data_IF_625650953734
#
_entry.id   IF_625650953734
#
_cell.length_a   1.000
_cell.length_b   1.000
_cell.length_c   1.000
_cell.angle_alpha   90.00
_cell.angle_beta   90.00
_cell.angle_gamma   90.00
#
_symmetry.space_group_name_H-M   'P 1'
#
loop_
_entity.id
_entity.type
_entity.pdbx_description
1 polymer ?
#
# COMPACT_ATOMS: atom_id res chain seq x y z
N UNK A 1 3.09 19.18 -9.71
CA UNK A 1 2.76 18.29 -11.00
C UNK A 1 0.81 18.48 -10.05
N UNK A 2 0.84 19.71 -10.92
CA UNK A 2 -1.38 19.81 -10.45
C UNK A 2 -1.95 18.49 -10.43
N UNK A 3 -2.69 17.98 -9.83
CA UNK A 3 -3.26 16.83 -9.58
C UNK A 3 -4.09 16.79 -10.38
N UNK A 4 -3.96 15.67 -11.88
CA UNK A 4 -4.78 15.66 -12.37
C UNK A 4 -5.93 15.11 -12.35
N UNK A 5 -6.91 15.55 -12.83
CA UNK A 5 -8.69 15.80 -12.79
C UNK A 5 -8.71 14.22 -12.93
N UNK A 6 -9.34 13.28 -11.99
CA UNK A 6 -9.41 11.87 -12.28
C UNK A 6 -10.54 12.01 -13.16
N UNK A 7 -10.84 10.39 -14.16
CA UNK A 7 -11.74 10.52 -14.66
C UNK A 7 -13.32 10.31 -14.04
N UNK A 8 -14.26 10.85 -14.74
CA UNK A 8 -16.05 11.23 -14.40
C UNK A 8 -16.05 9.87 -14.16
N UNK A 9 -16.56 8.96 -13.31
CA UNK A 9 -17.08 7.97 -12.87
C UNK A 9 -18.38 7.30 -13.93
N UNK A 10 -19.17 8.66 -13.53
CA UNK A 10 -20.52 8.51 -14.55
C UNK A 10 -20.30 8.05 -15.90
N UNK A 11 -18.81 8.46 -16.97
CA UNK A 11 -18.01 7.98 -17.83
C UNK A 11 -17.37 6.43 -18.09
N UNK A 12 -16.71 6.09 -16.79
CA UNK A 12 -16.42 5.16 -16.20
C UNK A 12 -17.34 3.65 -16.57
N UNK A 13 -18.50 4.26 -15.93
CA UNK A 13 -19.88 3.49 -16.12
C UNK A 13 -19.97 3.12 -17.25
N UNK A 14 -20.56 4.63 -18.12
CA UNK A 14 -20.94 4.22 -19.35
C UNK A 14 -20.21 3.77 -20.08
N UNK A 15 -18.58 3.27 -19.98
CA UNK A 15 -18.04 2.56 -20.68
C UNK A 15 -17.89 1.60 -20.26
N UNK A 16 -17.94 0.79 -18.85
CA UNK A 16 -18.23 -0.90 -18.44
C UNK A 16 -19.50 -1.38 -19.08
N UNK A 17 -20.29 -0.34 -19.30
CA UNK A 17 -21.92 -1.17 -19.55
C UNK A 17 -21.91 -1.36 -21.63
N UNK A 18 -21.18 0.01 -21.77
CA UNK A 18 -21.20 -0.27 -23.55
C UNK A 18 -20.26 -1.42 -23.71
N UNK A 19 -19.13 -1.77 -22.91
CA UNK A 19 -18.21 -3.05 -23.11
C UNK A 19 -19.03 -4.04 -22.39
N UNK A 20 -19.76 -4.49 -21.53
CA UNK A 20 -20.52 -5.77 -21.18
C UNK A 20 -21.65 -6.02 -22.53
N UNK A 21 -22.77 -5.14 -22.97
CA UNK A 21 -23.62 -5.16 -23.89
C UNK A 21 -22.83 -5.34 -25.31
N UNK A 22 -21.79 -4.62 -25.78
CA UNK A 22 -21.54 -4.56 -27.14
C UNK A 22 -21.95 -3.80 -27.60
N UNK A 23 -23.07 -2.83 -27.74
CA UNK A 23 -24.01 -1.63 -28.16
C UNK A 23 -24.37 -0.53 -27.40
N UNK A 24 -24.25 0.36 -27.64
CA UNK A 24 -24.92 1.51 -27.07
C UNK A 24 -26.36 1.72 -26.71
N UNK A 25 -26.81 1.04 -27.58
CA UNK A 25 -28.38 0.93 -27.30
C UNK A 25 -28.92 0.52 -25.98
N UNK A 26 -28.46 -1.06 -26.28
CA UNK A 26 -28.46 -1.88 -25.49
C UNK A 26 -28.20 -1.24 -23.74
N UNK A 27 -26.68 -0.54 -23.97
CA UNK A 27 -26.00 0.16 -22.78
C UNK A 27 -27.00 1.03 -21.88
N UNK A 28 -27.71 1.91 -22.71
CA UNK A 28 -28.08 3.23 -22.57
C UNK A 28 -29.73 2.40 -22.11
N UNK A 29 -30.36 1.25 -22.44
CA UNK A 29 -31.64 0.79 -21.81
C UNK A 29 -31.32 0.58 -20.09
N UNK A 30 -30.50 -0.39 -20.13
CA UNK A 30 -29.62 -0.97 -18.87
C UNK A 30 -29.39 0.33 -17.58
N UNK A 31 -28.94 1.11 -18.32
CA UNK A 31 -28.25 2.82 -17.53
C UNK A 31 -29.77 3.78 -17.21
N UNK A 32 -30.97 3.27 -17.66
CA UNK A 32 -31.88 4.28 -17.99
C UNK A 32 -31.62 5.63 -18.43
N UNK A 33 -31.20 6.30 -19.38
CA UNK A 33 -30.77 7.14 -20.01
C UNK A 33 -30.72 7.10 -21.36
N UNK A 34 -30.71 8.12 -22.16
CA UNK A 34 -30.89 8.19 -24.15
C UNK A 34 -29.09 8.16 -24.51
N UNK A 35 -29.35 7.02 -25.76
CA UNK A 35 -28.55 6.79 -26.37
C UNK A 35 -27.25 7.81 -26.52
N UNK A 36 -27.69 9.38 -26.79
CA UNK A 36 -27.08 10.82 -27.20
C UNK A 36 -26.27 10.84 -25.67
N UNK A 37 -26.70 10.30 -24.22
CA UNK A 37 -26.10 10.72 -23.26
C UNK A 37 -25.02 9.57 -22.89
N UNK A 38 -24.80 8.40 -23.42
CA UNK A 38 -23.98 7.65 -23.37
C UNK A 38 -23.09 7.44 -24.47
N UNK A 39 -23.14 8.28 -25.73
CA UNK A 39 -22.50 8.35 -26.23
C UNK A 39 -21.24 9.53 -26.14
N UNK A 40 -21.99 10.70 -25.75
CA UNK A 40 -21.45 11.61 -24.96
C UNK A 40 -20.41 11.41 -23.86
N UNK A 41 -20.76 10.58 -23.05
CA UNK A 41 -20.37 9.61 -21.73
C UNK A 41 -18.94 9.59 -22.44
N UNK A 42 -19.04 8.61 -23.14
CA UNK A 42 -18.04 7.81 -24.19
C UNK A 42 -16.97 8.68 -24.53
N UNK A 43 -17.64 9.59 -25.76
CA UNK A 43 -16.85 10.22 -26.48
C UNK A 43 -15.80 11.64 -25.38
N UNK A 44 -16.53 11.43 -24.17
CA UNK A 44 -15.66 12.30 -22.98
C UNK A 44 -14.62 11.48 -22.36
N UNK A 45 -14.45 10.54 -22.43
CA UNK A 45 -13.97 9.85 -21.45
C UNK A 45 -12.68 9.50 -22.47
N UNK A 46 -13.04 9.25 -23.87
CA UNK A 46 -12.06 9.06 -24.81
C UNK A 46 -10.77 9.73 -25.13
N UNK A 47 -11.49 11.66 -25.26
CA UNK A 47 -10.89 12.80 -25.15
C UNK A 47 -10.39 13.21 -24.29
N UNK A 48 -10.81 12.71 -22.92
CA UNK A 48 -10.50 12.99 -21.71
C UNK A 48 -8.99 12.02 -21.71
N UNK A 49 -8.77 10.64 -21.88
CA UNK A 49 -8.06 9.98 -22.03
C UNK A 49 -6.83 10.07 -23.54
N UNK A 50 -7.40 10.87 -24.18
CA UNK A 50 -6.82 11.04 -25.59
C UNK A 50 -6.12 9.23 -26.11
N UNK A 51 -7.29 8.66 -25.98
CA UNK A 51 -7.62 7.10 -26.74
C UNK A 51 -8.98 6.69 -27.29
N UNK A 52 -8.52 5.98 -28.32
CA UNK A 52 -9.89 5.26 -28.55
C UNK A 52 -10.30 4.35 -27.90
N UNK A 53 -11.32 3.83 -26.74
CA UNK A 53 -11.78 3.07 -25.98
C UNK A 53 -12.35 1.81 -26.80
N UNK A 54 -13.32 2.54 -28.07
CA UNK A 54 -14.05 1.32 -28.91
C UNK A 54 -14.19 1.72 -30.17
N UNK A 55 -13.87 0.54 -31.40
CA UNK A 55 -14.69 0.69 -32.71
C UNK A 55 -16.04 0.71 -32.84
N UNK A 56 -16.06 1.43 -34.35
CA UNK A 56 -17.54 1.04 -34.84
C UNK A 56 -17.63 -0.37 -35.70
N UNK A 57 -18.47 -1.51 -35.44
CA UNK A 57 -18.34 -2.47 -36.55
C UNK A 57 -19.87 -2.24 -36.52
N UNK A 58 -20.45 -2.75 -37.90
CA UNK A 58 -21.76 -3.39 -38.53
C UNK A 58 -22.68 -3.58 -37.32
N UNK A 59 -22.45 -4.39 -36.02
CA UNK A 59 -23.04 -5.68 -35.41
C UNK A 59 -22.78 -4.73 -34.03
N UNK A 60 -22.37 -3.60 -34.04
CA UNK A 60 -21.94 -2.51 -32.55
C UNK A 60 -20.93 -2.49 -32.26
N UNK A 61 -20.32 -1.82 -31.09
CA UNK A 61 -19.45 -1.74 -30.36
C UNK A 61 -18.34 -2.47 -29.75
N UNK A 62 -16.79 -2.66 -30.15
CA UNK A 62 -16.14 -3.23 -30.01
C UNK A 62 -14.90 -2.73 -29.78
N UNK A 63 -14.43 -3.24 -28.57
CA UNK A 63 -13.06 -2.92 -27.59
C UNK A 63 -11.82 -2.60 -28.79
N UNK A 64 -11.39 -1.50 -28.36
CA UNK A 64 -10.13 -1.34 -29.08
C UNK A 64 -9.10 -2.23 -28.06
N UNK A 65 -7.90 -2.50 -28.35
CA UNK A 65 -6.37 -2.85 -27.14
C UNK A 65 -6.50 -2.06 -26.17
N UNK A 66 -6.83 -1.11 -26.03
CA UNK A 66 -6.72 0.15 -25.01
C UNK A 66 -7.74 -0.15 -23.96
N UNK A 67 -8.94 -0.27 -24.81
CA UNK A 67 -9.89 -0.66 -24.02
C UNK A 67 -10.14 -1.94 -23.21
N UNK A 68 -9.94 -2.89 -24.16
CA UNK A 68 -9.42 -4.21 -23.05
C UNK A 68 -8.74 -4.15 -22.10
N UNK A 69 -7.51 -3.24 -22.36
CA UNK A 69 -6.60 -3.69 -20.72
C UNK A 69 -7.02 -2.41 -19.65
N UNK A 70 -8.04 -1.71 -20.08
CA UNK A 70 -8.62 -0.98 -19.03
C UNK A 70 -9.88 -0.40 -18.45
N UNK A 71 -10.69 -1.88 -19.21
CA UNK A 71 -11.71 -2.67 -18.59
C UNK A 71 -11.94 -3.54 -17.50
N UNK A 72 -10.70 -4.13 -16.95
CA UNK A 72 -10.57 -4.82 -15.83
C UNK A 72 -10.69 -3.31 -14.44
N UNK A 73 -9.68 -2.66 -14.66
CA UNK A 73 -10.08 -1.29 -13.41
C UNK A 73 -10.63 -0.84 -13.76
N UNK A 74 -11.80 -0.60 -14.42
CA UNK A 74 -12.55 0.10 -14.52
C UNK A 74 -13.77 -0.51 -13.81
N UNK A 75 -14.14 -1.84 -14.35
CA UNK A 75 -14.68 -2.72 -13.62
C UNK A 75 -14.48 -3.08 -11.51
N UNK A 76 -13.08 -2.57 -11.51
CA UNK A 76 -12.93 -2.98 -10.06
C UNK A 76 -13.38 -1.91 -9.70
N UNK A 77 -13.32 -0.65 -10.28
CA UNK A 77 -13.55 1.13 -9.98
C UNK A 77 -14.99 0.65 -9.30
N UNK A 78 -15.98 0.22 -10.01
CA UNK A 78 -17.82 -0.36 -9.82
C UNK A 78 -17.48 -0.70 -8.73
N UNK A 79 -16.78 -2.13 -9.19
CA UNK A 79 -17.12 -3.05 -7.77
C UNK A 79 -17.12 -2.87 -6.41
N UNK A 80 -15.84 -1.81 -6.33
CA UNK A 80 -15.57 -1.22 -5.05
C UNK A 80 -16.82 -0.07 -4.61
N UNK A 81 -17.52 0.89 -4.95
CA UNK A 81 -18.56 1.63 -4.99
C UNK A 81 -19.91 0.78 -5.21
N UNK A 82 -20.31 -0.56 -5.83
CA UNK A 82 -20.78 -1.17 -5.54
C UNK A 82 -21.19 -1.84 -4.40
N UNK A 83 -19.98 -2.39 -3.83
CA UNK A 83 -20.05 -2.93 -2.50
C UNK A 83 -20.63 -2.32 -1.08
N UNK A 84 -20.20 -0.58 -1.31
CA UNK A 84 -20.64 -0.16 -0.05
C UNK A 84 -22.42 0.07 0.38
N UNK A 85 -23.15 0.12 -0.06
CA UNK A 85 -24.50 -0.50 0.53
C UNK A 85 -24.58 -1.78 1.16
N UNK A 86 -23.79 -2.75 0.80
CA UNK A 86 -23.78 -3.73 1.37
C UNK A 86 -23.11 -4.05 3.01
N UNK A 87 -22.12 -3.11 2.34
CA UNK A 87 -21.58 -3.22 4.19
C UNK A 87 -22.68 -2.23 4.92
N UNK A 88 -23.22 -1.45 4.70
CA UNK A 88 -24.00 -0.58 5.27
C UNK A 88 -24.92 -1.44 6.33
N UNK A 89 -25.44 -2.39 5.70
CA UNK A 89 -26.41 -3.41 6.14
C UNK A 89 -27.95 -3.69 5.10
N UNK A 90 -27.65 -3.02 3.87
CA UNK A 90 -28.25 -2.78 3.05
C UNK A 90 -29.01 -4.59 2.41
N UNK A 91 -29.63 -4.93 3.26
CA UNK A 91 -30.15 -6.49 2.92
C UNK A 91 -30.72 -6.27 1.30
N UNK A 92 -30.73 -7.72 0.51
CA UNK A 92 -30.27 -8.32 -0.65
C UNK A 92 -31.80 -7.92 -1.47
N UNK A 93 -32.29 -6.52 -1.42
CA UNK A 93 -33.45 -6.00 -1.98
C UNK A 93 -32.47 -5.49 -3.46
N UNK A 94 -32.77 -6.33 -4.40
CA UNK A 94 -32.00 -5.77 -5.92
C UNK A 94 -31.23 -4.27 -5.99
N UNK A 95 -29.93 -4.49 -5.61
CA UNK A 95 -28.78 -3.07 -5.50
C UNK A 95 -28.99 -2.33 -6.50
N UNK A 96 -29.83 -1.30 -6.32
CA UNK A 96 -29.72 -0.07 -6.89
C UNK A 96 -28.23 0.69 -6.95
N UNK A 97 -27.87 0.48 -7.95
CA UNK A 97 -26.59 1.13 -8.31
C UNK A 97 -26.57 2.44 -7.18
N UNK A 98 -25.44 2.65 -6.36
CA UNK A 98 -25.11 3.96 -5.01
C UNK A 98 -24.71 4.98 -5.83
N UNK A 99 -25.39 5.93 -7.28
CA UNK A 99 -25.55 6.80 -7.73
C UNK A 99 -24.76 7.64 -7.23
N UNK A 100 -25.20 8.26 -5.96
CA UNK A 100 -24.84 9.10 -5.15
C UNK A 100 -23.35 8.99 -4.75
N UNK A 101 -22.73 8.01 -5.02
CA UNK A 101 -21.04 7.58 -4.87
C UNK A 101 -20.51 8.04 -6.39
N UNK A 102 -20.98 8.07 -6.89
CA UNK A 102 -21.01 8.45 -8.66
C UNK A 102 -20.23 9.82 -9.22
N UNK A 103 -19.42 10.57 -7.92
CA UNK A 103 -19.35 11.75 -8.08
C UNK A 103 -17.59 12.03 -7.60
N UNK A 104 -16.19 11.38 -8.39
CA UNK A 104 -15.30 12.04 -7.72
C UNK A 104 -14.57 12.77 -6.59
N UNK A 105 -15.11 14.20 -6.47
CA UNK A 105 -15.15 15.35 -5.40
C UNK A 105 -15.99 14.65 -4.46
N UNK A 106 -17.10 14.26 -4.38
CA UNK A 106 -17.76 13.71 -3.29
C UNK A 106 -16.98 12.73 -2.53
N UNK A 107 -15.96 11.48 -3.42
CA UNK A 107 -15.27 10.64 -2.68
C UNK A 107 -14.38 11.38 -1.98
N UNK A 108 -13.48 12.71 -2.53
CA UNK A 108 -12.56 12.72 -2.02
C UNK A 108 -12.94 13.72 -0.60
N UNK A 109 -13.78 14.24 -0.32
CA UNK A 109 -14.66 15.49 0.38
C UNK A 109 -14.74 14.25 1.53
N UNK A 110 -15.22 13.10 1.29
CA UNK A 110 -15.78 12.04 2.60
C UNK A 110 -14.24 11.68 3.00
N UNK A 111 -13.04 10.67 2.35
CA UNK A 111 -11.75 10.64 2.67
C UNK A 111 -11.08 11.96 3.31
N UNK A 112 -11.23 12.88 3.05
CA UNK A 112 -10.29 14.11 3.85
C UNK A 112 -11.01 14.66 4.70
N UNK A 113 -12.38 14.20 5.08
CA UNK A 113 -13.08 14.40 6.39
C UNK A 113 -12.42 13.62 7.19
N UNK A 114 -12.80 12.34 6.86
CA UNK A 114 -11.91 11.11 7.66
C UNK A 114 -10.53 10.92 8.11
N UNK A 115 -10.05 11.88 7.09
CA UNK A 115 -8.14 12.48 7.41
C UNK A 115 -8.15 13.61 8.51
N UNK A 116 -8.68 14.20 8.20
CA UNK A 116 -8.87 15.65 8.65
C UNK A 116 -9.50 15.70 9.98
N UNK A 117 -10.71 15.25 10.01
CA UNK A 117 -11.97 16.03 11.28
C UNK A 117 -12.43 17.18 11.17
N UNK A 118 -11.75 18.25 9.81
CA UNK A 118 -12.12 19.43 10.18
C UNK A 118 -12.93 19.70 8.47
N UNK A 119 -14.50 20.09 8.58
CA UNK A 119 -15.02 20.75 7.71
C UNK A 119 -13.80 21.98 6.66
N UNK A 120 -13.61 22.81 7.55
CA UNK A 120 -12.40 23.69 7.34
C UNK A 120 -11.20 23.52 6.17
N UNK A 121 -10.95 22.37 6.61
CA UNK A 121 -9.25 21.99 6.64
C UNK A 121 -9.83 21.68 4.94
N UNK A 122 -10.81 20.54 5.28
CA UNK A 122 -11.23 19.97 3.99
C UNK A 122 -11.61 20.95 2.74
N UNK A 123 -12.39 22.17 2.91
CA UNK A 123 -12.76 22.97 2.17
C UNK A 123 -11.24 23.81 1.19
N UNK A 124 -10.23 24.00 2.34
CA UNK A 124 -8.40 24.64 1.68
C UNK A 124 -8.31 23.94 1.29
N UNK A 125 -7.94 22.30 1.29
CA UNK A 125 -7.29 21.44 0.86
C UNK A 125 -7.89 20.99 -0.65
N UNK A 126 -9.17 20.67 -0.81
CA UNK A 126 -9.84 20.83 -2.00
C UNK A 126 -10.28 21.80 -2.84
N UNK A 127 -9.88 23.11 -2.64
CA UNK A 127 -10.46 24.95 -3.42
C UNK A 127 -11.79 24.72 -3.25
N UNK A 128 -12.51 24.33 -2.06
CA UNK A 128 -13.98 24.41 -1.84
C UNK A 128 -14.31 25.64 -0.72
N UNK A 129 -15.66 25.74 -0.42
CA UNK A 129 -15.73 26.87 0.51
C UNK A 129 -16.67 25.06 1.74
N UNK A 130 -16.34 25.73 2.77
CA UNK A 130 -16.94 25.44 4.05
C UNK A 130 -19.08 24.82 3.87
N UNK A 131 -19.34 25.60 3.49
CA UNK A 131 -21.05 24.94 2.91
C UNK A 131 -21.20 23.77 1.89
N UNK A 132 -20.04 24.34 0.80
CA UNK A 132 -19.99 22.92 -0.10
C UNK A 132 -19.55 21.75 -0.02
N UNK A 133 -19.07 21.69 1.00
CA UNK A 133 -17.86 20.43 1.98
C UNK A 133 -19.45 19.76 2.58
N UNK A 134 -19.91 20.72 3.86
CA UNK A 134 -21.26 20.52 4.18
C UNK A 134 -22.48 19.97 3.51
N UNK A 135 -22.60 20.72 2.36
CA UNK A 135 -23.59 19.95 1.37
C UNK A 135 -23.32 18.80 0.88
N UNK A 136 -22.15 18.16 -0.03
CA UNK A 136 -21.34 17.37 0.21
C UNK A 136 -21.68 15.88 0.96
N UNK A 137 -21.40 16.07 1.91
CA UNK A 137 -21.30 15.04 3.34
C UNK A 137 -22.83 14.76 3.11
N UNK A 138 -23.66 15.83 3.34
CA UNK A 138 -25.39 15.43 3.71
C UNK A 138 -26.18 14.93 2.24
N UNK A 139 -25.40 14.69 1.15
CA UNK A 139 -25.86 14.05 0.05
C UNK A 139 -25.47 12.58 0.42
N UNK A 140 -24.10 12.60 0.75
CA UNK A 140 -23.11 10.85 1.23
C UNK A 140 -23.91 10.60 2.28
N UNK A 141 -24.40 11.13 3.21
CA UNK A 141 -24.89 10.63 4.28
C UNK A 141 -27.18 10.07 3.72
N UNK A 142 -27.48 10.91 3.67
CA UNK A 142 -28.80 10.41 2.77
C UNK A 142 -28.44 9.86 1.80
N UNK A 143 -27.82 9.50 0.73
CA UNK A 143 -27.47 7.97 0.20
C UNK A 143 -27.48 7.10 1.02
N UNK A 144 -26.14 6.98 1.78
CA UNK A 144 -25.99 5.94 2.70
C UNK A 144 -27.09 5.46 3.85
N UNK A 145 -27.81 6.56 3.82
CA UNK A 145 -29.30 6.08 4.85
C UNK A 145 -28.77 6.52 6.24
N UNK A 146 -27.39 6.52 6.73
CA UNK A 146 -26.86 6.93 8.18
C UNK A 146 -25.95 7.85 7.98
N UNK A 147 -25.77 8.68 9.06
CA UNK A 147 -24.84 9.66 9.57
C UNK A 147 -23.44 8.66 9.69
N UNK A 148 -22.14 9.73 8.82
CA UNK A 148 -21.01 9.41 8.44
C UNK A 148 -20.14 9.88 9.64
N UNK A 149 -20.51 11.23 10.22
CA UNK A 149 -19.84 11.91 11.01
C UNK A 149 -20.91 12.08 11.91
N UNK A 150 -19.76 12.07 13.39
CA UNK A 150 -20.71 12.96 14.63
C UNK A 150 -20.15 14.11 14.87
N UNK A 151 -20.30 14.81 15.36
CA UNK A 151 -19.89 16.25 15.94
C UNK A 151 -19.66 16.17 17.41
N UNK A 152 -18.41 16.44 17.44
CA UNK A 152 -18.07 16.62 19.41
C UNK A 152 -17.13 17.98 19.29
N UNK A 153 -17.19 18.23 20.57
CA UNK A 153 -15.90 19.10 21.10
C UNK A 153 -14.88 19.07 20.42
N UNK A 154 -14.02 18.25 19.48
CA UNK A 154 -13.07 17.74 18.75
C UNK A 154 -13.01 17.66 17.31
N UNK A 155 -14.03 17.93 17.23
CA UNK A 155 -14.28 18.00 15.54
C UNK A 155 -15.55 16.90 15.07
N UNK A 156 -15.50 16.73 13.75
CA UNK A 156 -16.38 15.32 13.29
C UNK A 156 -15.44 14.26 13.36
N UNK A 157 -15.91 13.45 14.44
CA UNK A 157 -15.85 11.92 14.39
C UNK A 157 -16.26 10.77 13.50
N UNK A 158 -15.48 10.04 12.35
CA UNK A 158 -15.93 9.27 11.53
C UNK A 158 -16.53 8.03 12.73
N UNK A 159 -18.00 7.84 12.03
CA UNK A 159 -18.69 6.76 12.36
C UNK A 159 -18.26 5.66 12.06
N UNK A 160 -19.13 4.70 12.75
CA UNK A 160 -18.50 3.01 12.24
C UNK A 160 -19.16 3.02 10.80
N UNK A 161 -20.20 3.75 10.46
CA UNK A 161 -20.56 3.37 9.25
C UNK A 161 -19.55 4.13 8.17
N UNK A 162 -18.70 5.21 8.70
CA UNK A 162 -17.81 5.51 7.82
C UNK A 162 -16.43 4.87 7.65
N UNK A 163 -15.81 4.23 9.23
CA UNK A 163 -14.86 3.02 9.14
C UNK A 163 -15.28 1.89 7.95
N UNK A 164 -16.95 1.65 7.61
CA UNK A 164 -16.66 0.33 6.91
C UNK A 164 -16.99 0.60 5.69
N UNK A 165 -16.99 1.85 5.11
CA UNK A 165 -16.98 2.48 3.42
C UNK A 165 -16.14 3.00 3.20
N UNK A 166 -14.36 3.28 4.37
CA UNK A 166 -13.67 3.98 3.99
C UNK A 166 -12.59 2.76 3.02
N UNK A 167 -12.65 2.26 3.20
CA UNK A 167 -11.18 1.11 2.19
C UNK A 167 -11.97 1.13 1.21
N UNK A 168 -13.25 1.02 0.41
CA UNK A 168 -14.13 0.46 -0.80
C UNK A 168 -13.66 1.81 -1.52
N UNK A 169 -14.01 2.75 -0.82
CA UNK A 169 -14.04 4.48 -1.81
C UNK A 169 -12.54 4.84 -2.07
N UNK A 170 -11.45 4.53 -1.08
CA UNK A 170 -10.05 4.63 -1.14
C UNK A 170 -9.57 3.75 -2.60
N UNK A 171 -10.27 2.64 -2.64
CA UNK A 171 -9.42 1.92 -3.34
C UNK A 171 -10.08 2.57 -4.60
N UNK A 172 -11.56 2.46 -4.91
CA UNK A 172 -11.98 2.86 -5.98
C UNK A 172 -11.25 4.11 -6.72
N UNK A 173 -10.64 5.34 -6.05
CA UNK A 173 -10.16 6.35 -6.58
C UNK A 173 -9.29 5.75 -6.50
N UNK A 174 -8.22 4.73 -6.38
CA UNK A 174 -6.93 4.33 -6.26
C UNK A 174 -6.84 4.20 -7.42
N UNK A 175 -7.69 3.06 -7.54
CA UNK A 175 -8.09 2.54 -9.29
C UNK A 175 -7.96 3.53 -9.99
N UNK A 176 -9.02 4.79 -9.94
CA UNK A 176 -9.26 5.95 -11.38
C UNK A 176 -7.56 6.04 -11.07
N UNK A 177 -6.75 6.32 -10.70
CA UNK A 177 -5.40 7.34 -10.38
C UNK A 177 -4.50 6.45 -11.31
N UNK A 178 -4.55 4.67 -11.31
CA UNK A 178 -3.92 4.03 -12.00
C UNK A 178 -4.61 3.61 -13.62
N UNK A 179 -5.58 3.82 -13.96
CA UNK A 179 -6.05 4.34 -15.38
C UNK A 179 -4.86 5.05 -15.91
N UNK A 180 -4.74 6.33 -15.69
CA UNK A 180 -3.55 6.86 -16.23
C UNK A 180 -1.96 6.20 -16.59
N UNK A 181 -1.65 5.95 -15.34
CA UNK A 181 -0.53 4.61 -15.52
C UNK A 181 -0.26 4.21 -16.07
N UNK A 182 -1.66 2.99 -16.63
CA UNK A 182 -1.93 2.26 -17.41
C UNK A 182 -1.65 2.92 -18.84
N UNK A 183 -1.97 3.83 -19.04
CA UNK A 183 -2.01 4.54 -20.35
C UNK A 183 -0.68 4.93 -20.99
N UNK A 184 0.06 5.60 -20.12
CA UNK A 184 1.68 5.50 -20.18
C UNK A 184 2.47 4.73 -20.49
N UNK A 185 2.01 3.38 -19.63
CA UNK A 185 2.33 2.37 -19.96
C UNK A 185 2.67 1.40 -21.35
N UNK A 186 1.07 1.69 -21.84
CA UNK A 186 0.67 1.68 -23.14
C UNK A 186 1.24 2.07 -24.23
N UNK A 187 1.76 3.54 -23.98
CA UNK A 187 2.52 4.45 -24.93
C UNK A 187 3.92 4.17 -24.77
N UNK A 188 4.87 2.76 -24.06
CA UNK A 188 6.02 2.93 -23.81
C UNK A 188 6.67 3.80 -23.05
N UNK A 189 5.73 4.68 -22.27
CA UNK A 189 6.75 5.49 -21.49
C UNK A 189 5.78 5.14 -19.46
N UNK A 190 6.75 4.47 -18.87
CA UNK A 190 6.13 3.93 -18.13
C UNK A 190 6.59 5.27 -16.62
N UNK A 191 5.79 6.01 -16.28
CA UNK A 191 5.61 7.27 -15.78
C UNK A 191 4.08 6.66 -14.47
N UNK A 192 4.43 7.85 -13.77
CA UNK A 192 3.41 7.63 -12.19
C UNK A 192 4.17 7.70 -11.32
N UNK A 193 3.58 7.03 -9.98
CA UNK A 193 3.58 7.16 -8.61
C UNK A 193 3.37 5.73 -7.97
N UNK A 194 4.70 5.09 -7.14
CA UNK A 194 4.42 4.22 -6.48
C UNK A 194 4.49 3.98 -4.90
N UNK A 195 3.96 3.61 -4.54
CA UNK A 195 3.61 3.99 -2.96
C UNK A 195 4.20 2.44 -2.53
N UNK A 196 5.45 2.39 -1.83
CA UNK A 196 6.45 0.89 -0.96
C UNK A 196 6.10 1.38 0.55
N UNK A 197 5.41 0.19 1.35
CA UNK A 197 5.87 -0.09 2.46
C UNK A 197 6.84 -0.39 2.78
N UNK A 198 7.51 0.18 3.45
CA UNK A 198 8.91 -0.58 3.62
C UNK A 198 9.04 -1.16 5.14
N UNK A 199 9.78 -2.27 5.00
CA UNK A 199 9.95 -2.75 6.46
C UNK A 199 11.37 -2.36 6.64
N UNK A 200 12.33 -2.95 8.27
CA UNK A 200 13.81 -2.41 8.08
C UNK A 200 14.15 -3.49 7.49
N UNK A 201 13.96 -4.47 7.19
CA UNK A 201 14.90 -5.62 6.34
C UNK A 201 14.90 -5.06 5.12
N UNK A 202 14.17 -4.41 4.36
CA UNK A 202 14.23 -3.61 2.96
C UNK A 202 14.85 -2.67 2.86
N UNK A 203 14.80 -1.86 3.69
CA UNK A 203 14.96 -0.14 3.69
C UNK A 203 16.92 -0.16 3.57
N UNK A 204 17.71 -1.09 3.90
CA UNK A 204 19.23 -0.17 3.81
C UNK A 204 20.00 -0.71 2.49
N UNK A 205 19.62 -1.78 1.90
CA UNK A 205 20.12 -2.40 0.54
C UNK A 205 19.62 -2.35 -0.81
N UNK A 206 18.86 -3.40 -0.61
CA UNK A 206 17.94 -3.87 -1.83
C UNK A 206 16.53 -3.01 -2.70
N UNK A 207 16.22 -2.35 -1.22
CA UNK A 207 15.07 -1.11 -2.13
C UNK A 207 15.49 -0.05 -2.77
N UNK A 208 16.52 0.33 -2.02
CA UNK A 208 17.61 1.46 -2.00
C UNK A 208 18.26 1.62 -4.19
N UNK A 209 18.85 0.14 -4.00
CA UNK A 209 18.95 -0.19 -5.07
C UNK A 209 18.47 -0.42 -6.07
N UNK A 210 17.00 -1.05 -5.66
CA UNK A 210 15.75 -1.17 -6.68
C UNK A 210 15.41 0.02 -7.09
N UNK A 211 15.52 1.54 -6.08
CA UNK A 211 14.75 2.66 -6.61
C UNK A 211 15.81 2.76 -7.64
N UNK A 212 17.14 2.71 -7.59
CA UNK A 212 18.18 3.98 -8.21
C UNK A 212 18.05 3.00 -9.78
N UNK A 213 18.31 1.65 -9.77
CA UNK A 213 18.06 1.38 -11.19
C UNK A 213 16.88 1.77 -11.86
N UNK A 214 15.96 1.30 -10.65
CA UNK A 214 14.48 2.09 -11.51
C UNK A 214 14.60 3.33 -12.49
N UNK A 215 14.95 4.50 -11.19
CA UNK A 215 15.09 5.21 -11.87
C UNK A 215 15.97 5.43 -12.84
N UNK A 216 16.83 5.48 -13.30
CA UNK A 216 18.04 5.40 -14.37
C UNK A 216 16.86 4.28 -15.96
N UNK A 217 16.61 3.79 -15.57
CA UNK A 217 15.39 3.16 -16.84
C UNK A 217 14.46 4.13 -16.98
N UNK A 218 13.66 4.87 -15.68
CA UNK A 218 12.32 5.49 -16.11
C UNK A 218 12.24 6.57 -15.13
N UNK A 219 12.57 7.59 -15.70
CA UNK A 219 13.46 8.99 -15.38
C UNK A 219 12.32 9.53 -14.75
N UNK A 220 11.03 8.98 -14.84
CA UNK A 220 9.44 10.16 -14.40
C UNK A 220 8.66 9.29 -13.91
N UNK A 221 9.25 8.35 -13.22
CA UNK A 221 8.77 7.23 -12.07
C UNK A 221 9.10 8.15 -10.56
N UNK A 222 8.37 8.70 -9.56
CA UNK A 222 8.10 8.92 -8.45
C UNK A 222 8.36 7.74 -7.84
N UNK A 223 8.99 7.29 -6.38
CA UNK A 223 8.73 6.26 -5.75
C UNK A 223 8.74 7.20 -4.26
N UNK A 224 7.12 6.67 -3.42
CA UNK A 224 7.21 7.59 -2.24
C UNK A 224 7.23 6.01 -1.36
N UNK A 225 7.94 6.32 -0.12
CA UNK A 225 8.19 4.55 0.84
C UNK A 225 7.42 5.51 1.93
N UNK A 226 6.64 4.61 3.17
CA UNK A 226 6.07 4.38 4.23
C UNK A 226 6.77 3.62 4.86
N UNK A 227 7.87 3.70 5.63
CA UNK A 227 8.23 3.61 6.78
C UNK A 227 7.84 2.72 8.37
N UNK A 228 6.44 2.78 7.60
CA UNK A 228 5.56 2.48 9.69
C UNK A 228 5.86 0.89 9.89
N UNK A 229 4.88 0.61 11.28
CA UNK A 229 4.83 -0.49 11.48
C UNK A 229 3.90 -1.64 10.44
N UNK A 230 4.45 -3.07 10.53
CA UNK A 230 3.47 -3.68 9.72
C UNK A 230 2.17 -3.58 10.08
N UNK A 231 1.43 -3.43 10.94
CA UNK A 231 -0.14 -3.28 10.97
C UNK A 231 -0.61 -1.97 10.52
N UNK A 232 0.07 -0.84 10.54
CA UNK A 232 -0.41 0.34 9.74
C UNK A 232 0.02 0.51 8.43
N UNK A 233 0.87 0.18 7.88
CA UNK A 233 1.14 -0.62 6.48
C UNK A 233 -0.04 -1.09 6.15
N UNK A 234 -0.41 -2.43 6.77
CA UNK A 234 -1.33 -3.64 6.13
C UNK A 234 -2.19 -3.05 6.31
N UNK A 235 -2.58 -1.96 7.01
CA UNK A 235 -3.99 -0.98 6.53
C UNK A 235 -3.77 0.05 5.59
N UNK A 236 -3.37 0.62 5.41
CA UNK A 236 -3.06 1.30 4.28
C UNK A 236 -2.62 0.28 2.88
N UNK A 237 -1.83 -0.81 3.19
CA UNK A 237 -2.50 -1.82 1.65
C UNK A 237 -3.75 -2.21 1.88
N UNK A 238 -4.68 -2.49 2.64
CA UNK A 238 -6.15 -2.87 2.45
C UNK A 238 -7.05 -1.65 1.78
N UNK A 239 -6.69 -0.53 2.47
CA UNK A 239 -7.42 1.17 1.70
C UNK A 239 -6.70 1.56 0.22
N UNK A 240 -5.61 0.62 -0.32
CA UNK A 240 -4.64 0.95 -1.61
C UNK A 240 -4.08 2.28 -1.74
N UNK A 241 -3.97 2.95 -0.18
CA UNK A 241 -2.65 3.91 -0.37
C UNK A 241 -1.13 3.49 -0.24
N UNK A 242 -1.01 2.25 -0.34
CA UNK A 242 0.28 1.44 -0.71
C UNK A 242 0.08 0.39 -1.60
N UNK A 243 0.92 0.10 -2.46
CA UNK A 243 0.94 -0.64 -3.42
C UNK A 243 1.00 -2.27 -3.08
N UNK A 244 2.25 -2.04 -2.32
CA UNK A 244 3.26 -3.06 -1.71
C UNK A 244 3.86 -2.87 -0.65
N UNK A 245 3.83 -3.62 0.61
CA UNK A 245 5.33 -3.88 1.38
C UNK A 245 6.07 -4.80 0.99
N UNK A 246 7.22 -4.39 1.04
CA UNK A 246 8.69 -5.12 1.17
C UNK A 246 9.00 -5.31 2.27
N UNK A 247 9.64 -6.42 2.72
CA UNK A 247 10.61 -6.61 3.75
C UNK A 247 9.95 -8.27 4.43
N UNK A 248 10.18 -8.12 6.06
CA UNK A 248 9.66 -9.37 6.53
C UNK A 248 8.54 -9.82 6.64
N UNK A 249 8.55 -10.66 5.69
CA UNK A 249 6.99 -11.34 5.90
C UNK A 249 5.93 -11.92 7.26
N UNK A 250 4.61 -12.19 7.03
CA UNK A 250 3.78 -12.52 8.00
C UNK A 250 3.72 -13.69 7.73
N UNK A 251 2.82 -14.35 8.68
CA UNK A 251 2.32 -16.04 8.51
C UNK A 251 0.91 -15.65 7.65
N UNK A 252 0.44 -16.40 6.80
CA UNK A 252 -0.85 -16.53 6.01
C UNK A 252 -1.98 -16.16 7.36
N UNK A 253 -2.00 -16.76 8.62
CA UNK A 253 -2.77 -16.65 9.59
C UNK A 253 -2.78 -15.36 10.20
N UNK A 254 -1.90 -14.51 10.10
CA UNK A 254 -1.72 -13.11 10.57
C UNK A 254 -2.89 -11.92 9.77
N UNK A 255 -3.10 -12.55 8.39
CA UNK A 255 -3.58 -11.53 7.30
C UNK A 255 -3.72 -12.15 6.20
N UNK A 256 -4.93 -13.05 6.49
CA UNK A 256 -5.30 -14.29 5.17
C UNK A 256 -5.70 -13.11 4.24
N UNK A 257 -6.13 -11.73 4.30
CA UNK A 257 -6.76 -11.01 3.28
C UNK A 257 -5.56 -10.47 2.20
N UNK A 258 -4.31 -10.88 2.99
CA UNK A 258 -3.17 -10.40 1.57
C UNK A 258 -1.94 -11.54 1.77
N UNK A 259 -1.52 -11.77 0.34
CA UNK A 259 -0.39 -12.46 -0.48
C UNK A 259 0.94 -11.88 0.11
N UNK A 260 1.42 -12.99 0.88
CA UNK A 260 2.94 -12.84 0.99
C UNK A 260 3.44 -13.63 -0.08
N UNK A 261 4.86 -13.22 -0.79
CA UNK A 261 5.53 -14.19 -1.98
C UNK A 261 7.22 -14.12 -1.28
N UNK A 262 7.57 -15.08 -1.04
CA UNK A 262 8.84 -14.99 -0.57
C UNK A 262 10.13 -15.22 -1.39
N UNK A 263 10.94 -13.89 -1.28
CA UNK A 263 12.14 -13.88 -2.28
C UNK A 263 13.62 -14.10 -2.10
N UNK A 264 13.48 -14.25 -0.50
CA UNK A 264 14.78 -14.49 0.10
C UNK A 264 14.41 -14.91 1.48
N UNK A 265 15.34 -15.56 1.87
CA UNK A 265 15.36 -15.69 3.74
C UNK A 265 16.71 -15.35 4.53
N UNK A 266 16.87 -14.86 5.47
CA UNK A 266 17.65 -14.26 6.39
C UNK A 266 17.51 -14.89 7.76
N UNK A 267 18.88 -14.80 8.45
CA UNK A 267 19.12 -15.63 9.67
C UNK A 267 19.43 -14.08 10.72
N UNK A 268 19.22 -13.84 11.54
CA UNK A 268 19.60 -12.97 12.64
C UNK A 268 21.33 -13.60 13.16
N UNK A 269 22.11 -12.43 13.35
CA UNK A 269 23.53 -12.43 13.42
C UNK A 269 23.35 -11.63 14.97
N UNK A 270 24.34 -12.10 15.66
CA UNK A 270 24.23 -11.02 17.11
C UNK A 270 25.92 -9.91 16.61
N UNK A 271 25.33 -8.83 16.42
CA UNK A 271 26.55 -7.75 16.13
C UNK A 271 26.99 -6.74 17.40
N UNK A 272 28.08 -6.57 17.90
CA UNK A 272 28.68 -5.64 18.76
C UNK A 272 29.54 -4.91 17.60
N UNK A 273 30.74 -4.02 18.51
CA UNK A 273 31.64 -3.03 17.50
C UNK A 273 32.77 -4.47 17.74
N UNK A 274 33.92 -3.72 16.66
CA UNK A 274 34.97 -4.92 16.49
C UNK A 274 35.71 -5.12 17.57
N UNK A 275 36.06 -4.37 18.34
CA UNK A 275 36.92 -4.27 19.54
C UNK A 275 35.96 -4.69 21.57
N UNK A 276 35.16 -5.51 21.21
CA UNK A 276 34.17 -5.58 21.64
C UNK A 276 34.91 -7.07 22.76
N UNK A 277 34.58 -6.74 24.04
CA UNK A 277 35.51 -7.65 24.26
C UNK A 277 34.84 -9.61 24.28
N UNK A 278 33.95 -9.59 23.90
CA UNK A 278 33.37 -11.10 23.43
C UNK A 278 33.92 -11.64 22.22
N UNK A 279 34.26 -10.60 21.44
CA UNK A 279 34.67 -11.01 19.83
C UNK A 279 35.90 -11.87 20.10
N UNK A 280 36.92 -11.73 20.66
CA UNK A 280 38.03 -12.51 21.23
C UNK A 280 38.16 -13.86 21.94
N UNK A 281 37.00 -13.89 22.49
CA UNK A 281 36.28 -14.97 23.14
C UNK A 281 35.42 -15.89 22.91
N UNK A 282 35.54 -17.17 23.21
CA UNK A 282 33.57 -18.04 23.30
C UNK A 282 33.16 -17.57 24.09
N UNK A 283 31.73 -16.86 23.74
CA UNK A 283 30.72 -16.63 24.20
C UNK A 283 29.98 -17.45 25.14
N UNK A 284 29.96 -17.01 26.52
CA UNK A 284 29.03 -18.08 27.23
C UNK A 284 27.69 -17.54 27.74
N UNK A 285 27.15 -18.49 28.40
CA UNK A 285 25.61 -18.25 28.68
C UNK A 285 25.66 -16.84 29.75
N UNK A 286 27.09 -16.77 30.61
CA UNK A 286 26.61 -16.07 31.72
C UNK A 286 26.78 -14.46 30.79
N UNK A 287 27.69 -14.39 30.35
CA UNK A 287 28.19 -12.90 29.30
C UNK A 287 26.96 -12.49 28.79
N UNK A 288 25.86 -13.10 27.98
CA UNK A 288 24.75 -12.69 27.30
C UNK A 288 23.71 -12.35 28.11
N UNK A 289 23.87 -12.94 29.31
CA UNK A 289 22.85 -12.48 30.75
C UNK A 289 23.17 -11.37 31.18
N UNK A 290 24.69 -10.73 31.12
CA UNK A 290 25.32 -9.48 31.89
C UNK A 290 25.37 -8.76 30.84
N UNK A 291 25.31 -8.95 29.64
CA UNK A 291 25.12 -7.95 28.49
C UNK A 291 24.00 -6.76 28.18
N UNK A 292 24.61 -5.40 27.95
CA UNK A 292 23.61 -5.01 27.46
C UNK A 292 22.92 -4.70 26.56
N UNK A 293 21.89 -5.05 26.15
CA UNK A 293 21.12 -5.10 24.53
C UNK A 293 20.36 -4.26 24.57
N UNK A 294 20.17 -4.08 22.93
CA UNK A 294 19.88 -3.38 21.83
C UNK A 294 18.42 -4.74 21.51
N UNK A 295 17.41 -4.12 22.16
CA UNK A 295 16.37 -4.91 21.27
C UNK A 295 15.38 -4.82 20.48
N UNK A 296 14.85 -5.46 19.25
CA UNK A 296 13.30 -5.35 19.16
C UNK A 296 12.51 -4.85 20.16
N UNK A 297 11.19 -3.81 19.20
CA UNK A 297 10.07 -3.74 20.13
C UNK A 297 9.78 -4.98 20.72
N UNK A 298 8.78 -4.88 22.16
CA UNK A 298 8.45 -6.39 23.29
C UNK A 298 7.16 -6.92 22.09
N UNK A 299 6.73 -7.05 21.64
CA UNK A 299 5.73 -8.11 20.75
C UNK A 299 5.65 -8.23 19.21
N UNK A 300 7.67 -7.47 18.91
CA UNK A 300 7.13 -7.75 17.37
C UNK A 300 8.14 -9.02 17.17
N UNK A 301 7.50 -10.01 15.98
CA UNK A 301 8.08 -11.17 15.35
C UNK A 301 9.36 -11.04 15.37
N UNK A 302 10.45 -10.33 15.18
CA UNK A 302 11.59 -10.78 15.89
C UNK A 302 12.42 -10.56 17.06
N UNK A 303 11.36 -10.03 17.79
CA UNK A 303 11.63 -9.83 19.52
C UNK A 303 10.72 -11.41 20.07
N UNK A 304 9.94 -12.01 19.72
CA UNK A 304 9.55 -13.17 20.00
C UNK A 304 10.58 -14.56 19.24
N UNK A 305 11.32 -14.36 18.40
CA UNK A 305 12.16 -15.13 17.69
C UNK A 305 13.07 -15.34 18.75
N UNK A 306 13.93 -14.13 19.42
CA UNK A 306 14.63 -13.70 19.79
C UNK A 306 14.62 -14.13 21.29
N UNK A 307 13.53 -13.97 22.23
CA UNK A 307 12.99 -14.18 23.34
C UNK A 307 13.20 -15.75 23.32
N UNK A 308 12.72 -16.71 21.95
CA UNK A 308 12.88 -18.10 22.07
C UNK A 308 14.32 -18.60 21.88
N UNK A 309 14.88 -17.81 21.20
CA UNK A 309 16.07 -18.31 20.95
C UNK A 309 17.00 -18.15 22.31
N UNK A 310 16.88 -17.25 23.43
CA UNK A 310 17.49 -16.90 24.36
C UNK A 310 17.03 -18.23 25.39
N UNK A 311 15.71 -18.64 25.47
CA UNK A 311 15.03 -19.57 26.19
C UNK A 311 15.80 -20.93 25.36
N UNK A 312 16.19 -21.10 24.50
CA UNK A 312 16.83 -22.64 24.15
C UNK A 312 18.42 -22.50 24.78
N UNK A 313 19.01 -21.20 24.45
CA UNK A 313 19.98 -20.83 25.51
C UNK A 313 20.20 -21.43 26.75
N UNK A 314 19.34 -21.79 27.08
CA UNK A 314 18.86 -21.87 28.64
C UNK A 314 19.11 -20.76 29.72
N UNK A 315 18.60 -19.27 28.83
CA UNK A 315 19.07 -17.85 29.64
C UNK A 315 17.58 -17.55 29.68
N UNK A 316 17.13 -16.77 30.58
CA UNK A 316 16.00 -15.63 30.26
C UNK A 316 16.25 -15.04 29.47
N UNK A 317 15.21 -14.70 28.82
CA UNK A 317 15.65 -13.18 28.03
C UNK A 317 15.78 -12.16 28.25
N UNK A 318 16.62 -11.71 27.74
CA UNK A 318 17.07 -9.90 28.42
C UNK A 318 16.33 -9.50 28.38
N UNK A 319 16.59 -8.03 29.36
CA UNK A 319 15.97 -7.45 29.57
C UNK A 319 16.23 -5.92 28.62
N UNK A 320 16.14 -5.46 27.80
CA UNK A 320 16.58 -4.44 27.16
C UNK A 320 17.22 -3.22 27.40
N UNK A 321 18.11 -2.65 27.36
CA UNK A 321 18.72 -1.20 27.89
C UNK A 321 17.84 -0.15 26.76
N UNK A 322 17.46 -0.63 25.73
CA UNK A 322 16.88 -0.46 24.58
C UNK A 322 16.17 -0.77 23.51
N UNK A 323 14.91 -0.67 23.26
CA UNK A 323 13.91 -1.24 22.44
C UNK A 323 13.79 -0.22 21.39
N UNK A 324 14.09 -0.46 20.25
CA UNK A 324 14.34 0.15 18.92
C UNK A 324 14.13 -0.94 17.47
N UNK A 325 13.29 -0.46 16.56
CA UNK A 325 13.04 -1.18 15.45
C UNK A 325 14.33 0.10 13.71
N UNK A 326 14.93 1.04 14.77
CA UNK A 326 15.23 1.76 14.01
C UNK A 326 16.89 1.48 13.91
N UNK A 327 17.63 1.18 12.22
CA UNK A 327 18.72 1.29 12.38
C UNK A 327 19.77 2.37 12.44
N UNK A 328 19.75 3.14 12.60
CA UNK A 328 20.20 3.94 12.76
C UNK A 328 20.92 4.34 14.00
N UNK A 329 19.45 4.12 14.79
CA UNK A 329 19.64 4.14 16.54
C UNK A 329 20.72 3.01 17.02
N UNK A 330 20.35 1.93 16.05
CA UNK A 330 21.35 0.20 16.41
C UNK A 330 22.45 0.36 16.02
N UNK A 331 22.49 1.13 14.70
CA UNK A 331 24.54 1.22 14.61
C UNK A 331 24.88 2.23 15.30
N UNK A 332 24.32 3.60 15.45
CA UNK A 332 24.53 4.49 16.26
C UNK A 332 24.75 4.04 18.12
N UNK A 333 24.73 3.11 18.51
CA UNK A 333 24.62 2.21 19.35
C UNK A 333 25.46 1.56 19.82
N UNK A 334 25.81 0.64 18.92
CA UNK A 334 27.13 -0.29 18.58
C UNK A 334 27.72 -0.10 18.62
N UNK A 335 28.56 1.34 17.48
CA UNK A 335 29.73 1.76 17.43
C UNK A 335 30.02 2.85 18.54
N UNK A 336 29.72 3.06 19.65
CA UNK A 336 29.84 3.84 20.98
C UNK A 336 29.57 3.26 22.27
N UNK A 337 29.33 1.74 22.06
CA UNK A 337 29.15 1.33 23.56
C UNK A 337 29.53 -0.49 23.14
N UNK A 338 29.73 -0.93 24.38
CA UNK A 338 29.76 -2.36 24.53
C UNK A 338 27.87 -3.08 24.45
N UNK A 339 27.28 -2.66 23.81
CA UNK A 339 26.16 -2.99 23.62
C UNK A 339 25.99 -4.04 22.54
N UNK A 340 24.91 -5.27 22.84
CA UNK A 340 24.87 -5.92 21.92
C UNK A 340 23.38 -6.05 20.99
N UNK A 341 23.37 -6.33 19.83
CA UNK A 341 21.75 -6.22 18.91
C UNK A 341 22.23 -7.60 18.21
N UNK A 342 20.57 -7.79 18.10
CA UNK A 342 20.44 -9.61 16.78
C UNK A 342 19.60 -8.80 16.02
N UNK A 343 20.22 -8.69 14.76
CA UNK A 343 19.89 -8.03 13.82
C UNK A 343 20.14 -9.07 12.13
N UNK A 344 19.77 -8.62 11.07
CA UNK A 344 20.16 -9.46 10.11
C UNK A 344 21.23 -8.77 9.44
N UNK A 345 22.35 -9.54 9.05
CA UNK A 345 23.85 -8.98 8.51
C UNK A 345 23.33 -7.88 7.40
N UNK A 346 23.11 -8.14 6.59
CA UNK A 346 22.56 -6.70 5.50
C UNK A 346 22.14 -5.86 6.03
N UNK A 347 21.56 -5.46 6.97
CA UNK A 347 21.51 -4.57 7.34
C UNK A 347 22.55 -3.35 7.66
N UNK A 348 23.78 -4.36 8.16
CA UNK A 348 24.80 -3.45 8.83
C UNK A 348 25.90 -4.04 7.36
N UNK A 349 25.68 -4.24 6.72
CA UNK A 349 26.66 -5.02 5.78
C UNK A 349 28.03 -4.03 5.46
N UNK A 350 27.63 -2.69 5.56
CA UNK A 350 29.07 -1.92 5.20
C UNK A 350 29.75 -1.54 6.27
N UNK A 351 29.40 -1.46 7.49
CA UNK A 351 29.70 -1.42 9.22
C UNK A 351 30.38 -2.63 8.95
N UNK A 352 29.83 -4.19 9.01
CA UNK A 352 30.84 -5.02 8.96
C UNK A 352 31.80 -5.57 7.88
N UNK A 353 31.67 -4.75 6.53
CA UNK A 353 32.68 -4.70 5.81
C UNK A 353 33.76 -3.58 5.58
N UNK A 354 33.33 -2.62 6.87
CA UNK A 354 34.70 -1.63 7.05
C UNK A 354 35.19 -1.93 8.21
N UNK A 355 34.66 -2.94 8.34
CA UNK A 355 35.82 -3.59 10.47
C UNK A 355 35.11 -2.89 11.62
N UNK A 356 34.33 -1.65 11.31
CA UNK A 356 33.19 -1.10 12.40
C UNK A 356 33.01 -2.03 13.49
N UNK A 357 32.19 -2.88 12.74
CA UNK A 357 30.91 -3.55 13.12
C UNK A 357 31.48 -5.56 13.22
N UNK A 358 31.37 -6.06 13.88
CA UNK A 358 31.74 -7.79 14.09
C UNK A 358 30.40 -8.51 14.42
N UNK A 359 30.49 -9.72 13.84
CA UNK A 359 29.77 -10.61 13.93
C UNK A 359 30.07 -11.74 15.45
N UNK A 360 29.67 -11.77 16.10
CA UNK A 360 30.05 -12.29 17.70
C UNK A 360 30.01 -13.75 16.99
N UNK A 361 30.85 -14.92 17.56
CA UNK A 361 30.97 -16.03 16.73
C UNK A 361 30.08 -17.35 17.84
N UNK A 362 28.46 -16.77 17.68
CA UNK A 362 27.49 -17.00 18.33
C UNK A 362 26.13 -17.48 16.94
N UNK A 363 25.93 -18.58 16.93
CA UNK A 363 24.76 -19.34 16.13
C UNK A 363 23.48 -18.73 16.49
N UNK A 364 22.50 -17.91 16.35
CA UNK A 364 21.41 -17.71 16.23
C UNK A 364 20.46 -18.51 16.01
N UNK A 365 20.46 -19.42 16.36
CA UNK A 365 19.36 -21.10 15.74
C UNK A 365 17.78 -20.65 15.84
N UNK A 366 17.65 -21.06 14.50
CA UNK A 366 15.72 -20.55 14.42
C UNK A 366 15.25 -19.24 14.60
N UNK A 367 16.27 -18.31 13.76
CA UNK A 367 15.85 -17.05 14.04
C UNK A 367 15.61 -16.70 12.17
N UNK A 368 15.67 -17.66 11.27
CA UNK A 368 15.47 -17.33 9.43
C UNK A 368 14.26 -17.06 9.72
N UNK A 369 14.24 -15.72 8.91
CA UNK A 369 12.98 -14.74 8.76
C UNK A 369 12.91 -14.80 7.11
N UNK A 370 11.71 -15.34 6.44
CA UNK A 370 11.00 -14.97 4.97
C UNK A 370 10.77 -13.99 4.62
N UNK A 371 11.61 -12.91 3.70
CA UNK A 371 11.80 -11.52 3.25
C UNK A 371 11.17 -11.49 1.84
N UNK A 372 10.37 -10.75 1.39
CA UNK A 372 9.80 -10.49 -0.11
C UNK A 372 8.49 -9.62 0.21
N UNK A 373 7.89 -9.98 -0.52
CA UNK A 373 6.36 -8.54 -1.06
C UNK A 373 5.09 -9.15 -0.46
N UNK A 374 4.88 -8.33 0.38
CA UNK A 374 3.11 -8.46 0.84
C UNK A 374 1.84 -7.55 -0.32
N UNK A 375 1.37 -7.79 -0.79
CA UNK A 375 0.11 -7.60 -1.17
C UNK A 375 -1.46 -7.60 -0.94
N UNK A 376 -2.20 -6.62 -1.46
CA UNK A 376 -3.88 -7.43 -1.42
C UNK A 376 -4.36 -8.29 -2.30
N UNK A 377 -4.86 -9.23 -1.54
CA UNK A 377 -5.47 -10.89 -2.62
C UNK A 377 -6.27 -10.40 -3.52
N UNK A 378 -5.66 -10.55 -4.59
CA UNK A 378 -6.50 -10.20 -6.20
C UNK A 378 -6.40 -8.49 -6.74
N UNK A 379 -5.40 -7.83 -6.39
CA UNK A 379 -5.18 -6.35 -6.72
C UNK A 379 -4.72 -6.45 -8.16
N UNK A 380 -5.08 -5.33 -8.59
CA UNK A 380 -4.28 -4.89 -9.77
C UNK A 380 -2.75 -3.93 -9.60
N UNK A 381 -2.03 -4.44 -9.79
CA UNK A 381 -0.54 -4.02 -9.54
C UNK A 381 -0.94 -2.79 -10.86
N UNK A 382 -0.80 -1.82 -10.83
CA UNK A 382 -0.03 -0.71 -11.42
C UNK A 382 1.07 -0.87 -12.18
N UNK A 383 1.25 -0.43 -13.50
CA UNK A 383 2.60 -0.99 -14.49
C UNK A 383 3.81 -0.17 -13.36
N UNK A 384 3.88 0.20 -13.14
CA UNK A 384 4.85 1.09 -12.15
C UNK A 384 5.20 0.40 -10.66
N UNK A 385 4.07 0.15 -10.11
CA UNK A 385 4.50 -0.95 -9.18
C UNK A 385 5.14 -2.10 -9.36
N UNK A 386 4.20 -2.92 -10.32
CA UNK A 386 5.20 -4.46 -11.31
C UNK A 386 6.50 -4.08 -11.33
N UNK A 387 7.02 -2.85 -12.12
CA UNK A 387 8.38 -2.67 -12.21
C UNK A 387 8.86 -2.62 -11.28
N UNK A 388 8.88 -1.59 -10.49
CA UNK A 388 9.48 -1.88 -8.85
C UNK A 388 9.49 -3.53 -8.52
N UNK A 389 8.51 -4.32 -8.26
CA UNK A 389 8.74 -5.13 -7.86
C UNK A 389 9.57 -6.21 -8.25
N UNK A 390 9.69 -5.97 -9.83
CA UNK A 390 10.97 -7.28 -10.70
C UNK A 390 11.58 -6.53 -10.63
N UNK A 391 12.35 -5.15 -10.09
CA UNK A 391 13.46 -5.09 -10.01
C UNK A 391 13.91 -5.19 -8.66
N UNK A 392 13.46 -5.54 -7.47
CA UNK A 392 13.56 -5.61 -6.59
C UNK A 392 14.09 -7.01 -6.44
N UNK A 393 13.12 -8.01 -7.38
CA UNK A 393 13.49 -9.57 -7.90
C UNK A 393 14.83 -9.18 -8.33
N UNK A 394 15.44 -8.66 -9.31
CA UNK A 394 16.84 -9.05 -10.25
C UNK A 394 17.76 -8.25 -9.15
N UNK A 395 17.74 -7.48 -8.43
CA UNK A 395 18.89 -6.64 -7.13
C UNK A 395 18.81 -8.04 -6.67
N UNK A 396 18.00 -8.81 -6.01
CA UNK A 396 18.05 -9.99 -4.99
C UNK A 396 18.83 -11.16 -5.95
N UNK A 397 18.08 -11.24 -7.07
CA UNK A 397 19.01 -12.60 -7.61
C UNK A 397 20.39 -12.46 -8.26
N UNK A 398 20.77 -10.82 -7.82
CA UNK A 398 22.56 -10.79 -8.48
C UNK A 398 23.15 -10.49 -7.06
N UNK A 399 22.34 -10.40 -5.98
CA UNK A 399 23.12 -10.88 -4.97
C UNK A 399 23.49 -12.37 -4.16
N UNK A 400 23.02 -13.03 -5.11
CA UNK A 400 23.28 -14.58 -4.47
C UNK A 400 24.32 -14.83 -5.40
#
# INVERSE_FOLDING_TARGET
>A
MEPSELPNLMHIRAFVRVADYGSVSKASEALFRAQSVVTRSISELEARLDVALFERHANGMRLTDVGQRLLPRARRVLAELDSVPGLLGGGDKQAVEPLYLFQVRRLQVFVKLCETHHMQTVASLLGLSQPAVSSTLKVMEGGCGKPLFERTPRGLQPTRASHEILFPIRRALNELRHIETDLTALRGALQGVVHVGALPLGRTRILPEAIVRLMAEHPKIQVITNESPFDLLATELRAGDVDFIFGALRSPSYASDLTGVSLLTEDMVMLARCDHPLYSKTVLREDLSAAQWVLPRAGSPARKMLDECFRRFGIAPPRPVVETGDMAIIRGLLLRSDMLAAVSAHQLEQEIASGELCILPLELQQTTRAIGLTYRNGCLHSPVAMALMDMIRQVIAQAK
#
